data_IF_375861121543
#
_entry.id   IF_375861121543
#
_cell.length_a   1.000
_cell.length_b   1.000
_cell.length_c   1.000
_cell.angle_alpha   90.00
_cell.angle_beta   90.00
_cell.angle_gamma   90.00
#
_symmetry.space_group_name_H-M   'P 1'
#
loop_
_entity.id
_entity.type
_entity.pdbx_description
1 polymer ?
#
# COMPACT_ATOMS: atom_id res chain seq x y z
N UNK A 1 16.58 -0.04 -7.15
CA UNK A 1 16.43 -1.61 -7.16
C UNK A 1 16.27 -2.00 -8.19
N UNK A 2 16.62 -2.86 -9.07
CA UNK A 2 16.78 -3.18 -10.65
C UNK A 2 15.11 -4.08 -10.30
N UNK A 3 15.15 -4.58 -11.97
CA UNK A 3 13.79 -5.31 -11.72
C UNK A 3 14.14 -6.52 -11.63
N UNK A 4 14.76 -7.13 -11.86
CA UNK A 4 15.06 -8.59 -11.53
C UNK A 4 15.23 -8.69 -9.74
N UNK A 5 15.42 -7.67 -9.14
CA UNK A 5 15.66 -7.60 -7.65
C UNK A 5 13.88 -7.60 -7.53
N UNK A 6 13.60 -6.87 -7.59
CA UNK A 6 11.45 -6.86 -7.64
C UNK A 6 11.52 -8.34 -7.96
N UNK A 7 11.35 -8.41 -9.09
CA UNK A 7 10.99 -10.27 -9.60
C UNK A 7 11.47 -10.77 -8.06
N UNK A 8 12.46 -11.05 -7.82
CA UNK A 8 12.94 -12.10 -6.39
C UNK A 8 12.22 -11.40 -5.37
N UNK A 9 11.80 -10.47 -4.95
CA UNK A 9 11.05 -9.49 -4.17
C UNK A 9 9.91 -10.44 -3.85
N UNK A 10 9.27 -10.41 -5.39
CA UNK A 10 7.50 -10.74 -5.27
C UNK A 10 7.56 -12.12 -5.19
N UNK A 11 8.74 -12.94 -5.23
CA UNK A 11 8.85 -14.62 -5.28
C UNK A 11 8.96 -14.54 -3.84
N UNK A 12 9.69 -13.96 -3.16
CA UNK A 12 9.82 -14.01 -1.48
C UNK A 12 8.53 -13.85 -0.93
N UNK A 13 7.93 -12.50 -1.48
CA UNK A 13 6.83 -12.56 -0.64
C UNK A 13 5.64 -13.28 -1.27
N UNK A 14 5.34 -13.75 -2.07
CA UNK A 14 4.63 -15.09 -2.54
C UNK A 14 4.81 -16.18 -1.38
N UNK A 15 5.90 -16.61 -1.62
CA UNK A 15 6.85 -17.80 -0.63
C UNK A 15 5.91 -17.62 1.04
N UNK A 16 6.25 -16.16 1.25
CA UNK A 16 5.72 -16.28 2.46
C UNK A 16 4.66 -15.93 2.90
N UNK A 17 3.69 -15.75 2.20
CA UNK A 17 2.27 -16.00 2.07
C UNK A 17 1.64 -16.85 2.04
N UNK A 18 2.81 -18.21 0.97
CA UNK A 18 1.69 -19.12 0.81
C UNK A 18 2.34 -20.41 2.34
N UNK A 19 3.19 -19.81 3.22
CA UNK A 19 4.15 -20.71 4.63
C UNK A 19 2.96 -20.12 5.71
N UNK A 20 2.46 -18.69 5.40
CA UNK A 20 1.80 -18.01 6.54
C UNK A 20 0.83 -19.08 7.37
N UNK A 21 1.16 -18.76 8.39
CA UNK A 21 -0.57 -19.42 9.61
C UNK A 21 -1.86 -18.88 9.16
N UNK A 22 -1.78 -17.49 8.84
CA UNK A 22 -3.26 -17.04 8.54
C UNK A 22 -3.12 -15.84 7.77
N UNK A 23 -4.23 -15.25 7.73
CA UNK A 23 -4.28 -13.83 6.57
C UNK A 23 -3.47 -12.56 7.41
N UNK A 24 -3.44 -12.94 8.53
CA UNK A 24 -2.77 -11.33 9.11
C UNK A 24 -1.54 -11.55 9.03
N UNK A 25 -0.37 -12.78 9.93
CA UNK A 25 0.41 -13.17 9.50
C UNK A 25 0.88 -13.02 8.27
N UNK A 26 0.29 -13.12 7.10
CA UNK A 26 0.51 -12.96 5.70
C UNK A 26 0.76 -11.86 5.14
N UNK A 27 -0.15 -10.87 6.00
CA UNK A 27 -0.08 -9.55 5.51
C UNK A 27 0.79 -8.58 6.37
N UNK A 28 1.00 -9.20 7.57
CA UNK A 28 2.37 -8.91 8.29
C UNK A 28 3.61 -8.98 7.82
N UNK A 29 3.63 -10.22 7.52
CA UNK A 29 4.88 -10.68 6.53
C UNK A 29 5.26 -9.95 5.63
N UNK A 30 4.59 -9.43 4.53
CA UNK A 30 4.27 -8.83 3.64
C UNK A 30 5.06 -7.32 3.13
N UNK A 31 4.24 -6.59 4.50
CA UNK A 31 4.69 -4.83 4.73
C UNK A 31 6.02 -5.37 5.06
N UNK A 32 6.61 -5.97 5.95
CA UNK A 32 7.90 -5.75 6.31
C UNK A 32 9.00 -5.77 5.34
N UNK A 33 8.72 -7.16 4.57
CA UNK A 33 9.18 -7.21 3.21
C UNK A 33 9.14 -6.12 2.19
N UNK A 34 8.48 -5.33 2.18
CA UNK A 34 8.55 -4.35 1.59
C UNK A 34 8.84 -3.05 1.79
N UNK A 35 9.21 -3.26 3.03
CA UNK A 35 9.49 -1.41 3.38
C UNK A 35 10.92 -2.45 3.71
N UNK A 36 11.13 -3.44 4.01
CA UNK A 36 13.17 -3.50 4.16
C UNK A 36 14.01 -3.82 3.55
N UNK A 37 12.91 -4.09 1.89
CA UNK A 37 14.03 -4.52 0.81
C UNK A 37 13.79 -3.34 -0.14
N UNK A 38 12.97 -2.49 -0.08
CA UNK A 38 12.34 -1.42 -1.14
C UNK A 38 13.35 0.02 -0.32
N UNK A 39 14.09 0.57 -0.80
CA UNK A 39 14.39 1.81 0.33
C UNK A 39 13.75 3.08 -0.11
N UNK A 40 12.75 3.25 -1.51
CA UNK A 40 12.22 4.38 -1.83
C UNK A 40 10.78 4.15 -0.56
N UNK A 41 10.35 2.70 -0.07
CA UNK A 41 8.82 2.63 0.38
C UNK A 41 9.42 3.47 2.00
N UNK A 42 8.97 4.63 2.48
CA UNK A 42 9.38 4.96 3.85
C UNK A 42 8.08 4.27 4.82
N UNK A 43 6.53 4.56 4.20
CA UNK A 43 5.83 4.02 5.22
C UNK A 43 4.72 2.62 3.85
N UNK A 44 4.89 1.64 4.98
CA UNK A 44 3.93 0.57 3.67
C UNK A 44 2.76 -0.31 4.67
N UNK A 45 1.68 -0.05 4.20
CA UNK A 45 0.07 -0.51 5.50
C UNK A 45 -0.30 -1.23 4.36
N UNK A 46 -1.10 -1.55 5.21
CA UNK A 46 -2.50 -2.20 4.75
C UNK A 46 -3.70 -2.45 5.46
N UNK A 47 -4.84 -1.34 4.63
CA UNK A 47 -6.17 -1.19 4.92
C UNK A 47 -6.94 -2.39 4.89
N UNK A 48 -8.13 -2.77 5.59
CA UNK A 48 -8.69 -3.98 5.16
C UNK A 48 -10.12 -3.03 5.66
N UNK A 49 -10.92 -3.69 4.47
CA UNK A 49 -12.37 -2.76 4.08
C UNK A 49 -13.37 -3.82 5.51
N UNK A 50 -13.52 -3.06 5.87
CA UNK A 50 -15.09 -3.89 7.04
C UNK A 50 -15.88 -2.81 6.80
N UNK A 51 -17.22 -3.20 5.95
CA UNK A 51 -18.17 -2.67 5.73
C UNK A 51 -17.80 -1.69 4.61
N UNK A 52 -18.22 -0.43 5.18
CA UNK A 52 -17.81 1.11 4.12
C UNK A 52 -16.71 1.93 4.76
N UNK A 53 -16.01 1.29 5.60
CA UNK A 53 -14.47 1.66 6.11
C UNK A 53 -13.42 0.95 5.98
N UNK A 54 -12.40 1.73 5.47
CA UNK A 54 -10.65 1.11 5.60
C UNK A 54 -10.41 0.95 7.06
N UNK A 55 -10.20 0.36 7.51
CA UNK A 55 -9.30 -0.17 8.52
C UNK A 55 -8.19 -0.41 8.34
N UNK A 56 -7.20 0.36 9.23
CA UNK A 56 -5.58 0.11 9.55
C UNK A 56 -4.96 -1.34 9.99
N UNK A 57 -4.90 -2.22 9.24
CA UNK A 57 -4.10 -3.13 9.56
C UNK A 57 -2.68 -3.23 9.80
N UNK A 58 -1.98 -3.91 9.77
CA UNK A 58 -0.51 -4.29 10.12
C UNK A 58 0.18 -3.10 8.73
N UNK A 59 0.80 -2.15 9.45
CA UNK A 59 1.94 -1.33 8.97
C UNK A 59 3.05 -0.95 9.58
N UNK A 60 4.57 -0.52 8.81
CA UNK A 60 5.71 -0.30 9.10
C UNK A 60 6.06 0.48 8.77
N UNK A 61 6.33 1.82 9.65
CA UNK A 61 7.02 3.47 9.63
C UNK A 61 6.10 4.26 10.71
N UNK A 62 6.29 5.03 10.61
CA UNK A 62 5.71 6.22 11.47
C UNK A 62 4.06 5.93 11.83
N UNK A 63 3.50 5.65 13.16
CA UNK A 63 1.84 6.23 13.43
C UNK A 63 1.43 6.77 12.04
N UNK A 64 -0.07 6.10 11.81
CA UNK A 64 -1.00 7.16 11.38
C UNK A 64 -1.77 7.86 11.84
N UNK A 65 -2.16 9.25 11.69
CA UNK A 65 -3.58 9.32 12.21
C UNK A 65 -4.54 8.73 11.54
N UNK A 66 -4.81 8.24 10.26
CA UNK A 66 -5.67 7.89 9.63
C UNK A 66 -6.12 6.51 9.76
N UNK A 67 -6.21 6.03 10.98
CA UNK A 67 -6.47 4.32 11.59
C UNK A 67 -8.35 3.85 10.75
N UNK A 68 -8.79 4.67 10.84
CA UNK A 68 -10.62 4.69 9.65
C UNK A 68 -10.42 5.51 8.59
N UNK A 69 -10.51 5.20 7.55
CA UNK A 69 -10.97 5.92 6.14
C UNK A 69 -12.37 5.62 5.60
N UNK A 70 -13.82 6.05 5.70
CA UNK A 70 -14.35 5.97 4.45
C UNK A 70 -14.03 5.90 2.98
N UNK A 71 -15.25 5.02 2.59
CA UNK A 71 -15.06 4.86 1.29
C UNK A 71 -15.05 5.96 0.23
N UNK A 72 -14.33 6.26 -0.63
CA UNK A 72 -14.65 7.49 -1.48
C UNK A 72 -13.55 9.08 -0.77
N UNK A 73 -12.86 8.60 0.55
CA UNK A 73 -12.44 10.02 0.60
C UNK A 73 -10.69 9.80 1.02
N UNK A 74 -10.19 10.31 0.76
CA UNK A 74 -8.68 10.62 0.50
C UNK A 74 -8.51 9.69 -0.90
N UNK A 75 -7.13 9.24 -1.14
CA UNK A 75 -6.54 8.61 -2.35
C UNK A 75 -7.25 6.93 -1.81
N UNK A 76 -6.99 6.73 -0.36
CA UNK A 76 -7.11 5.21 0.03
C UNK A 76 -8.86 4.70 -0.40
N UNK A 77 -8.97 5.95 0.23
CA UNK A 77 -10.64 5.81 0.06
C UNK A 77 -11.85 5.39 -1.62
N UNK A 78 -10.59 6.32 -2.39
CA UNK A 78 -10.84 6.67 -3.96
C UNK A 78 -10.03 5.43 -4.42
N UNK A 79 -9.45 4.16 -4.48
CA UNK A 79 -8.65 3.72 -4.61
C UNK A 79 -9.51 2.46 -4.39
N UNK A 80 -10.20 2.41 -3.63
CA UNK A 80 -11.33 1.50 -3.08
C UNK A 80 -12.54 1.54 -3.56
N UNK A 81 -13.31 2.71 -3.79
CA UNK A 81 -14.15 3.22 -4.77
C UNK A 81 -13.81 2.07 -5.90
N UNK A 82 -13.13 3.27 -6.37
CA UNK A 82 -12.93 2.83 -7.95
C UNK A 82 -12.24 1.30 -8.33
N UNK A 83 -11.70 0.77 -7.44
CA UNK A 83 -11.32 -0.67 -7.85
C UNK A 83 -10.11 -0.78 -8.49
N UNK A 84 -9.57 0.17 -8.31
CA UNK A 84 -8.39 0.41 -9.29
C UNK A 84 -7.24 0.76 -8.62
N UNK A 85 -6.07 0.77 -8.92
CA UNK A 85 -4.31 1.15 -8.52
C UNK A 85 -4.62 2.66 -8.75
N UNK A 86 -4.22 3.38 -7.85
CA UNK A 86 -3.97 4.95 -7.34
C UNK A 86 -2.44 5.14 -7.30
N UNK A 87 -1.56 5.99 -8.73
CA UNK A 87 -0.54 6.64 -8.11
C UNK A 87 -0.37 7.65 -8.39
N UNK A 88 0.26 8.63 -7.18
CA UNK A 88 0.36 10.04 -7.23
C UNK A 88 1.56 10.69 -7.21
N UNK A 89 2.62 11.17 -7.88
CA UNK A 89 3.73 11.41 -7.74
C UNK A 89 4.00 13.12 -7.17
N UNK A 90 2.96 13.85 -6.94
CA UNK A 90 3.21 14.63 -5.66
C UNK A 90 2.22 14.76 -5.34
N UNK A 91 2.06 14.14 -3.89
CA UNK A 91 0.52 14.50 -3.00
C UNK A 91 0.03 15.42 -2.79
N UNK A 92 1.14 16.28 -2.81
CA UNK A 92 0.75 17.91 -2.45
C UNK A 92 0.02 18.71 -3.71
N UNK A 93 -0.16 18.00 -4.79
CA UNK A 93 -1.08 18.61 -5.85
C UNK A 93 -2.06 17.85 -6.27
N UNK A 94 -2.30 16.70 -5.34
CA UNK A 94 -3.66 16.23 -5.27
C UNK A 94 -4.58 16.41 -4.38
N UNK A 95 -5.52 16.87 -4.88
CA UNK A 95 -6.63 17.18 -3.61
C UNK A 95 -7.21 16.16 -2.74
N UNK A 96 -7.42 15.15 -2.83
CA UNK A 96 -7.80 13.87 -2.57
C UNK A 96 -6.83 13.73 -1.13
N UNK A 97 -5.84 14.26 -1.11
CA UNK A 97 -4.74 13.67 -0.53
C UNK A 97 -4.88 13.95 1.28
N UNK A 98 -4.80 12.80 2.14
CA UNK A 98 -5.07 13.19 3.35
C UNK A 98 -3.57 12.65 4.43
N UNK A 99 -3.08 14.17 4.51
CA UNK A 99 -2.00 14.12 4.96
C UNK A 99 -1.32 13.04 6.37
N UNK A 100 -0.59 11.96 6.01
CA UNK A 100 -0.44 10.89 7.00
C UNK A 100 1.10 12.13 7.93
N UNK A 101 1.81 12.48 6.63
CA UNK A 101 2.98 13.37 7.34
C UNK A 101 3.67 13.97 6.44
N UNK A 102 4.29 15.05 7.07
CA UNK A 102 4.74 16.37 6.16
C UNK A 102 5.93 15.73 5.45
N UNK A 103 6.85 14.99 5.38
CA UNK A 103 7.94 14.26 4.47
C UNK A 103 7.48 13.47 3.35
N UNK A 104 5.97 12.99 3.23
CA UNK A 104 5.25 12.07 2.57
C UNK A 104 5.34 13.17 0.95
N UNK A 105 5.67 12.61 0.05
CA UNK A 105 5.71 13.09 -1.54
C UNK A 105 5.14 12.66 -2.67
N UNK A 106 5.41 11.27 -2.53
CA UNK A 106 4.32 10.18 -3.23
C UNK A 106 3.58 9.36 -2.97
N UNK A 107 3.03 8.29 -3.41
CA UNK A 107 1.57 7.38 -2.84
C UNK A 107 1.50 6.20 -4.03
N UNK A 108 1.20 4.98 -3.77
CA UNK A 108 0.82 4.46 -4.37
C UNK A 108 -0.10 3.62 -3.81
N UNK A 109 -1.27 3.03 -4.06
CA UNK A 109 -2.32 2.21 -3.39
C UNK A 109 -2.61 1.31 -4.22
N UNK A 110 -2.04 0.07 -4.18
CA UNK A 110 -2.93 -1.49 -5.13
C UNK A 110 -4.71 -1.60 -4.19
N UNK A 111 -5.65 -1.85 -4.48
CA UNK A 111 -6.67 -2.54 -4.27
C UNK A 111 -6.44 -3.99 -3.36
N UNK A 112 -6.80 -4.47 -3.28
CA UNK A 112 -6.76 -6.18 -2.70
C UNK A 112 -8.22 -6.56 -3.72
N UNK A 113 -8.15 -7.19 -4.29
CA UNK A 113 -9.65 -7.90 -4.63
C UNK A 113 -9.84 -9.19 -5.27
N UNK A 114 -11.14 -9.80 -4.82
CA UNK A 114 -11.50 -10.75 -5.06
C UNK A 114 -12.50 -11.21 -5.85
N UNK A 115 -12.40 -11.76 -6.52
CA UNK A 115 -14.16 -12.05 -7.63
C UNK A 115 -14.62 -10.50 -7.24
N UNK A 116 -13.49 -9.51 -7.82
CA UNK A 116 -14.10 -8.33 -8.46
C UNK A 116 -14.68 -7.28 -6.68
N UNK A 117 -14.73 -8.14 -5.99
CA UNK A 117 -14.92 -7.34 -4.73
C UNK A 117 -13.32 -6.86 -3.74
N UNK A 118 -13.70 -5.68 -3.53
CA UNK A 118 -12.60 -4.96 -2.71
C UNK A 118 -12.49 -5.61 -0.69
N UNK A 119 -11.18 -6.29 -0.69
CA UNK A 119 -11.35 -7.12 0.88
C UNK A 119 -10.24 -5.99 1.84
N UNK A 120 -9.58 -5.28 1.52
CA UNK A 120 -8.73 -4.30 1.24
C UNK A 120 -7.53 -3.64 0.40
N UNK A 121 -6.08 -3.24 0.53
CA UNK A 121 -5.57 -2.09 0.02
C UNK A 121 -4.16 -2.87 0.75
N UNK A 122 -3.02 -2.08 -0.12
CA UNK A 122 -1.80 -1.45 -0.08
C UNK A 122 -1.74 -0.60 0.02
N UNK A 123 -0.95 0.21 1.18
CA UNK A 123 -0.54 1.53 0.72
C UNK A 123 0.57 1.88 0.91
N UNK A 124 1.38 2.57 0.61
CA UNK A 124 2.58 2.46 0.17
C UNK A 124 3.04 4.23 0.26
N UNK A 125 3.68 5.00 1.15
CA UNK A 125 4.18 6.32 0.54
C UNK A 125 5.91 6.11 0.86
N UNK A 126 6.03 7.09 0.31
CA UNK A 126 7.45 7.86 -0.27
C UNK A 126 7.80 9.09 0.26
N UNK A 127 8.79 9.38 0.71
CA UNK A 127 9.66 10.97 0.81
C UNK A 127 9.98 11.20 -0.54
N UNK A 128 9.86 10.92 -1.39
CA UNK A 128 10.23 11.22 -2.59
C UNK A 128 9.32 11.28 -3.48
N UNK A 129 9.79 12.59 -4.43
CA UNK A 129 8.39 12.64 -5.92
C UNK A 129 8.39 11.27 -6.97
N UNK A 130 7.53 11.40 -7.18
CA UNK A 130 7.20 9.71 -8.38
C UNK A 130 8.48 8.60 -8.44
N UNK A 131 8.17 8.63 -6.83
CA UNK A 131 9.01 7.13 -6.69
C UNK A 131 8.31 5.81 -7.24
N UNK A 132 6.68 5.80 -7.71
CA UNK A 132 6.49 4.63 -7.82
C UNK A 132 6.29 4.23 -9.46
N UNK A 133 6.87 4.02 -10.35
CA UNK A 133 6.42 3.39 -11.97
C UNK A 133 6.15 1.70 -11.80
N UNK A 134 5.99 1.98 -13.24
CA UNK A 134 5.43 -0.01 -13.91
C UNK A 134 5.78 -0.69 -12.93
N UNK A 135 7.22 -0.68 -12.12
CA UNK A 135 8.44 -1.69 -11.64
C UNK A 135 7.34 -2.04 -10.33
N UNK A 136 6.79 -1.12 -9.61
CA UNK A 136 6.26 -1.22 -8.92
C UNK A 136 4.96 -1.10 -8.51
N UNK A 137 4.27 -1.21 -9.53
CA UNK A 137 3.11 -1.67 -10.14
C UNK A 137 2.84 -2.92 -10.24
N UNK A 138 3.73 -3.63 -10.84
CA UNK A 138 4.21 -4.87 -11.03
C UNK A 138 4.21 -5.80 -9.91
N UNK A 139 5.31 -5.17 -8.87
CA UNK A 139 5.27 -5.86 -7.82
C UNK A 139 4.17 -6.12 -6.83
N UNK A 140 3.60 -5.36 -6.55
CA UNK A 140 2.29 -4.77 -6.06
C UNK A 140 0.99 -5.64 -6.45
#
# INVERSE_FOLDING_TARGET
>A
MTRSERERLLATVQSAIVESMDARHAIEQTVHLLKDNVPDYTWVGVYLLEGRELVLGPFVGKPSPHARIPLGRGICGAAAAEKATIVVDDVNADPRYLACSLETQSEIVVPILRDGDVLGEIDIDSDRRAAFGADDRALL
#
